data_IF_066553797681
#
_entry.id   IF_066553797681
#
_cell.length_a   1.000
_cell.length_b   1.000
_cell.length_c   1.000
_cell.angle_alpha   90.00
_cell.angle_beta   90.00
_cell.angle_gamma   90.00
#
_symmetry.space_group_name_H-M   'P 1'
#
loop_
_entity.id
_entity.type
_entity.pdbx_description
1 polymer ?
#
# COMPACT_ATOMS: atom_id res chain seq x y z
N UNK A 1 32.89 48.51 28.80
CA UNK A 1 32.52 49.13 27.32
C UNK A 1 30.97 48.51 27.13
N UNK A 2 30.02 48.73 27.13
CA UNK A 2 28.80 48.51 26.86
C UNK A 2 28.11 48.85 25.67
N UNK A 3 28.06 47.63 25.51
CA UNK A 3 27.13 47.49 23.75
C UNK A 3 26.43 47.90 24.05
N UNK A 4 25.72 49.10 23.32
CA UNK A 4 24.70 49.32 23.52
C UNK A 4 23.76 48.55 21.93
N UNK A 5 22.78 47.44 22.39
CA UNK A 5 21.96 47.19 21.66
C UNK A 5 20.78 47.92 21.03
N UNK A 6 21.47 48.72 19.95
CA UNK A 6 20.63 49.49 19.56
C UNK A 6 18.74 48.88 18.93
N UNK A 7 18.54 49.18 19.66
CA UNK A 7 16.82 48.46 19.73
C UNK A 7 15.86 49.05 18.29
N UNK A 8 15.52 47.76 17.31
CA UNK A 8 14.79 47.78 15.88
C UNK A 8 13.57 48.58 16.45
N UNK A 9 13.48 49.44 15.11
CA UNK A 9 11.91 49.93 15.17
C UNK A 9 11.01 49.06 14.74
N UNK A 10 10.42 48.81 15.48
CA UNK A 10 9.34 47.23 15.90
C UNK A 10 8.02 47.92 14.66
N UNK A 11 8.38 48.98 13.81
CA UNK A 11 7.01 49.41 13.06
C UNK A 11 7.86 48.63 11.68
N UNK A 12 8.58 48.13 11.06
CA UNK A 12 8.82 47.41 10.07
C UNK A 12 8.64 45.93 9.95
N UNK A 13 8.81 45.33 11.09
CA UNK A 13 8.33 44.37 10.92
C UNK A 13 6.65 43.92 10.56
N UNK A 14 5.95 44.96 10.97
CA UNK A 14 4.16 44.83 11.54
C UNK A 14 4.12 44.88 9.83
N UNK A 15 4.39 46.27 8.62
CA UNK A 15 4.68 46.31 8.01
C UNK A 15 4.37 45.16 6.56
N UNK A 16 5.76 44.44 6.69
CA UNK A 16 6.16 43.00 6.27
C UNK A 16 5.12 41.40 6.48
N UNK A 17 4.97 41.75 7.83
CA UNK A 17 3.68 40.70 8.46
C UNK A 17 2.29 40.93 7.62
N UNK A 18 1.92 42.43 7.70
CA UNK A 18 0.50 42.43 7.02
C UNK A 18 0.31 42.49 5.77
N UNK A 19 1.63 42.46 5.30
CA UNK A 19 1.77 42.24 3.60
C UNK A 19 1.63 40.81 3.33
N UNK A 20 2.50 39.74 3.62
CA UNK A 20 2.75 38.48 3.59
C UNK A 20 1.62 38.17 3.94
N UNK A 21 1.03 38.55 4.88
CA UNK A 21 -0.54 38.03 5.16
C UNK A 21 -1.17 37.71 4.12
N UNK A 22 -1.84 39.39 4.10
CA UNK A 22 -2.43 39.42 2.68
C UNK A 22 -2.37 38.66 1.17
N UNK A 23 -0.89 38.17 0.85
CA UNK A 23 -0.30 37.96 -0.14
C UNK A 23 -0.66 36.19 0.01
N UNK A 24 -1.10 36.05 1.16
CA UNK A 24 -0.23 33.91 1.84
C UNK A 24 -1.67 33.50 2.44
N UNK A 25 -2.49 33.19 1.84
CA UNK A 25 -3.94 32.64 2.05
C UNK A 25 -3.98 31.07 2.72
N UNK A 26 -3.24 30.48 1.71
CA UNK A 26 -2.93 28.75 1.64
C UNK A 26 -1.72 28.42 1.22
N UNK A 27 -1.64 26.97 1.23
CA UNK A 27 0.21 26.61 1.22
C UNK A 27 0.48 27.14 -0.45
N UNK A 28 -0.68 27.01 -1.27
CA UNK A 28 -0.13 27.22 -2.60
C UNK A 28 0.87 28.40 -3.03
N UNK A 29 -0.08 28.98 -2.21
CA UNK A 29 0.21 30.97 -2.37
C UNK A 29 1.88 31.19 -1.46
N UNK A 30 1.50 30.14 -0.30
CA UNK A 30 2.99 30.58 0.15
C UNK A 30 4.53 29.93 -0.95
N UNK A 31 3.76 29.07 -1.25
CA UNK A 31 5.08 28.45 -2.38
C UNK A 31 5.38 29.78 -3.72
N UNK A 32 4.41 30.24 -3.88
CA UNK A 32 4.27 31.44 -5.05
C UNK A 32 5.24 32.55 -4.67
N UNK A 33 4.41 32.99 -3.37
CA UNK A 33 4.89 34.19 -2.49
C UNK A 33 6.39 33.74 -2.34
N UNK A 34 6.90 32.83 -1.82
CA UNK A 34 8.46 32.03 -1.73
C UNK A 34 9.35 32.04 -3.58
N UNK A 35 8.63 31.73 -4.31
CA UNK A 35 9.14 31.66 -5.50
C UNK A 35 9.68 33.32 -5.83
N UNK A 36 8.14 34.17 -6.02
CA UNK A 36 8.75 35.34 -5.92
C UNK A 36 9.68 36.49 -4.96
N UNK A 37 9.73 35.85 -4.29
CA UNK A 37 10.10 36.64 -3.06
C UNK A 37 11.89 36.59 -3.05
N UNK A 38 12.24 34.96 -3.59
CA UNK A 38 13.35 34.61 -3.55
C UNK A 38 13.82 33.83 -2.36
N UNK A 39 13.10 33.36 -1.25
CA UNK A 39 13.22 33.19 0.16
C UNK A 39 12.73 32.00 0.01
N UNK A 40 12.90 30.59 1.42
CA UNK A 40 12.71 29.70 1.53
C UNK A 40 11.01 29.62 1.86
N UNK A 41 10.28 28.75 2.13
CA UNK A 41 9.03 28.63 2.46
C UNK A 41 9.01 29.03 4.25
N UNK A 42 9.93 28.08 4.98
CA UNK A 42 10.41 28.16 5.96
C UNK A 42 10.31 29.22 6.78
N UNK A 43 11.19 30.22 6.00
CA UNK A 43 11.40 31.46 6.37
C UNK A 43 9.79 32.55 5.97
N UNK A 44 9.57 32.19 5.03
CA UNK A 44 8.07 33.19 5.11
C UNK A 44 7.37 32.66 6.37
N UNK A 45 7.23 31.13 6.54
CA UNK A 45 6.38 30.79 7.81
C UNK A 45 6.58 31.12 9.20
N UNK A 46 7.64 31.15 9.01
CA UNK A 46 8.85 32.02 10.55
C UNK A 46 8.52 33.26 10.76
N UNK A 47 8.00 34.10 9.38
CA UNK A 47 7.78 35.67 9.57
C UNK A 47 6.26 35.66 9.82
N UNK A 48 5.58 35.05 9.30
CA UNK A 48 4.20 34.53 9.59
C UNK A 48 3.59 34.10 10.86
N UNK A 49 4.66 33.74 11.54
CA UNK A 49 4.18 33.33 13.12
C UNK A 49 4.48 34.05 14.24
N UNK A 50 5.26 35.49 13.34
CA UNK A 50 5.48 36.29 13.92
C UNK A 50 7.23 36.59 14.23
N UNK A 51 8.04 35.64 14.14
CA UNK A 51 9.13 35.11 14.34
C UNK A 51 10.59 36.64 13.84
N UNK A 52 11.61 36.54 14.42
CA UNK A 52 12.63 37.57 13.76
C UNK A 52 13.07 37.14 13.38
N UNK A 53 13.31 37.52 11.97
CA UNK A 53 14.20 37.43 10.86
C UNK A 53 15.70 38.14 10.58
N UNK A 54 16.63 38.06 9.92
CA UNK A 54 17.72 38.64 9.48
C UNK A 54 17.47 40.11 8.66
N UNK A 55 18.04 41.00 9.44
CA UNK A 55 18.16 42.17 8.53
C UNK A 55 18.12 42.19 6.87
N UNK A 56 19.10 41.36 6.60
CA UNK A 56 19.37 40.93 5.24
C UNK A 56 18.10 40.58 4.26
N UNK A 57 17.36 39.51 5.19
CA UNK A 57 16.35 38.52 4.63
C UNK A 57 14.82 40.18 4.59
N UNK A 58 14.89 40.76 5.49
CA UNK A 58 14.09 41.53 5.47
C UNK A 58 13.81 42.89 4.20
N UNK A 59 15.52 43.67 4.14
CA UNK A 59 15.69 43.96 3.04
C UNK A 59 15.36 43.36 1.74
N UNK A 60 16.05 42.28 1.62
CA UNK A 60 15.60 41.03 0.17
C UNK A 60 14.10 41.18 0.09
N UNK A 61 13.00 41.21 1.14
CA UNK A 61 11.74 41.01 0.66
C UNK A 61 10.84 42.14 0.51
N UNK A 62 11.89 43.58 1.12
CA UNK A 62 11.29 44.35 1.56
C UNK A 62 11.40 45.06 -0.39
N UNK A 63 12.37 45.16 -0.57
CA UNK A 63 12.71 45.51 -2.08
C UNK A 63 12.21 44.97 -2.81
N UNK A 64 11.64 43.67 -3.01
CA UNK A 64 10.99 43.00 -4.46
C UNK A 64 9.24 43.41 -4.01
N UNK A 65 8.71 43.48 -2.97
CA UNK A 65 7.40 44.13 -2.49
C UNK A 65 7.17 45.67 -2.75
N UNK A 66 8.60 46.53 -2.68
CA UNK A 66 8.31 48.07 -2.63
C UNK A 66 8.50 48.18 -4.69
N UNK A 67 7.81 47.08 -5.25
CA UNK A 67 8.67 47.18 -6.25
C UNK A 67 10.36 47.64 -7.37
N UNK A 68 10.86 47.77 -6.28
CA UNK A 68 12.32 47.99 -6.89
C UNK A 68 13.37 47.30 -6.94
N UNK A 69 13.07 45.97 -6.72
CA UNK A 69 14.08 44.81 -6.74
C UNK A 69 13.72 44.12 -8.81
N UNK A 70 14.69 45.14 -9.09
CA UNK A 70 14.85 45.06 -10.82
C UNK A 70 15.59 43.28 -10.67
N UNK A 71 14.51 42.44 -11.26
CA UNK A 71 15.15 41.54 -11.99
C UNK A 71 16.00 41.41 -12.50
N UNK A 72 16.79 41.18 -12.15
CA UNK A 72 18.43 41.29 -13.11
C UNK A 72 17.53 40.18 -14.73
N UNK A 73 18.28 40.56 -15.56
CA UNK A 73 17.31 40.34 -17.09
C UNK A 73 18.17 38.65 -17.28
N UNK A 74 17.74 37.48 -16.15
CA UNK A 74 18.00 36.51 -16.78
C UNK A 74 16.85 35.98 -15.91
N UNK A 75 16.18 35.08 -17.26
CA UNK A 75 15.21 34.02 -17.65
C UNK A 75 13.99 34.12 -16.79
N UNK A 76 12.86 34.96 -16.64
CA UNK A 76 11.81 34.37 -15.56
C UNK A 76 12.11 32.76 -14.99
N UNK A 77 12.15 33.19 -13.92
CA UNK A 77 12.36 31.71 -12.63
C UNK A 77 10.68 31.50 -12.51
N UNK A 78 10.69 30.46 -13.18
CA UNK A 78 9.03 29.16 -13.24
C UNK A 78 9.13 28.88 -12.19
N UNK A 79 7.45 29.54 -11.51
CA UNK A 79 6.95 29.40 -10.29
C UNK A 79 7.41 27.92 -9.92
N UNK A 80 7.59 27.55 -8.81
CA UNK A 80 7.65 26.36 -8.23
C UNK A 80 6.35 25.48 -8.84
N UNK A 81 5.37 26.16 -8.09
CA UNK A 81 4.22 25.54 -8.38
C UNK A 81 3.92 25.15 -10.46
N UNK A 82 4.36 26.14 -10.74
CA UNK A 82 4.43 25.88 -12.49
C UNK A 82 5.55 25.06 -12.94
N UNK A 83 6.25 24.14 -11.85
CA UNK A 83 7.29 23.25 -12.23
C UNK A 83 6.40 22.12 -12.18
N UNK A 84 5.62 22.28 -10.92
CA UNK A 84 4.95 20.88 -10.45
C UNK A 84 3.87 20.60 -11.37
N UNK A 85 3.44 21.47 -12.17
CA UNK A 85 1.93 21.47 -12.97
C UNK A 85 2.88 20.79 -14.58
N UNK A 86 3.98 21.30 -14.70
CA UNK A 86 4.38 21.30 -15.93
C UNK A 86 5.26 19.61 -15.85
N UNK A 87 5.55 18.97 -14.55
CA UNK A 87 6.03 17.61 -14.37
C UNK A 87 4.74 16.95 -14.75
N UNK A 88 3.47 17.11 -13.95
CA UNK A 88 2.34 16.49 -13.92
C UNK A 88 1.53 16.46 -15.64
N UNK A 89 1.91 17.29 -16.00
CA UNK A 89 1.65 17.45 -17.84
C UNK A 89 2.73 16.25 -17.99
N UNK A 90 3.64 16.56 -18.21
CA UNK A 90 4.49 15.58 -19.13
C UNK A 90 4.29 14.03 -18.56
N UNK A 91 4.01 14.06 -16.88
CA UNK A 91 3.42 12.87 -16.44
C UNK A 91 2.29 11.79 -16.94
N UNK A 92 1.12 12.87 -17.70
CA UNK A 92 0.08 12.46 -18.23
C UNK A 92 -0.13 12.34 -19.39
N UNK A 93 1.01 12.73 -20.42
CA UNK A 93 1.20 12.84 -22.24
C UNK A 93 2.48 11.13 -21.92
N UNK A 94 3.09 11.29 -21.38
CA UNK A 94 4.30 10.04 -21.40
C UNK A 94 3.86 9.15 -20.74
N UNK A 95 2.62 8.45 -19.93
CA UNK A 95 2.52 7.69 -19.49
C UNK A 95 3.26 7.28 -18.20
N UNK A 96 5.07 7.29 -18.18
CA UNK A 96 5.52 6.81 -17.36
C UNK A 96 6.81 7.80 -16.62
N UNK A 97 7.01 7.32 -15.03
CA UNK A 97 8.13 8.43 -14.39
C UNK A 97 9.39 8.16 -15.33
N UNK A 98 10.17 7.25 -15.82
CA UNK A 98 11.25 7.29 -16.23
C UNK A 98 10.96 8.21 -18.01
N UNK A 99 10.27 8.39 -18.83
CA UNK A 99 10.25 9.01 -20.01
C UNK A 99 10.28 10.43 -19.40
N UNK A 100 9.25 10.87 -18.13
CA UNK A 100 9.32 12.19 -18.12
C UNK A 100 11.15 12.69 -17.38
N UNK A 101 11.27 12.02 -16.76
CA UNK A 101 12.93 11.76 -15.68
C UNK A 101 13.89 12.16 -16.86
N UNK A 102 13.71 11.39 -18.27
CA UNK A 102 14.76 11.52 -19.19
C UNK A 102 14.24 12.79 -19.47
N UNK A 103 13.37 13.36 -19.65
CA UNK A 103 13.21 14.38 -20.54
C UNK A 103 13.56 15.84 -20.42
N UNK A 104 13.21 15.90 -18.70
CA UNK A 104 13.45 17.00 -17.76
C UNK A 104 14.69 17.18 -17.42
N UNK A 105 15.53 15.77 -17.72
CA UNK A 105 16.85 16.02 -17.08
C UNK A 105 16.94 15.15 -15.30
N UNK A 106 16.26 14.40 -15.14
CA UNK A 106 15.89 14.49 -13.72
C UNK A 106 16.02 13.10 -13.19
N UNK A 107 16.32 12.46 -11.78
CA UNK A 107 16.16 11.13 -11.90
C UNK A 107 14.41 10.81 -11.49
N UNK A 108 14.38 9.48 -12.27
CA UNK A 108 12.99 8.81 -11.89
C UNK A 108 12.23 9.04 -10.54
N UNK A 109 13.04 9.36 -9.50
CA UNK A 109 12.61 9.27 -8.19
C UNK A 109 12.11 10.42 -7.69
N UNK A 110 13.02 11.61 -8.09
CA UNK A 110 13.02 12.94 -8.25
C UNK A 110 11.70 13.33 -8.45
N UNK A 111 10.95 12.41 -9.66
CA UNK A 111 9.62 12.76 -10.26
C UNK A 111 8.87 12.61 -9.44
N UNK A 112 8.86 10.99 -9.30
CA UNK A 112 7.71 11.04 -8.07
C UNK A 112 7.47 11.98 -6.95
N UNK A 113 8.92 12.22 -6.45
CA UNK A 113 8.99 13.17 -5.02
C UNK A 113 8.06 14.53 -5.66
N UNK A 114 8.18 14.96 -6.59
CA UNK A 114 7.64 16.46 -7.07
C UNK A 114 5.82 15.96 -7.62
N UNK A 115 5.69 14.85 -8.31
CA UNK A 115 4.31 14.40 -8.39
C UNK A 115 3.42 14.39 -6.53
N UNK A 116 4.36 13.70 -5.99
CA UNK A 116 3.81 13.31 -4.56
C UNK A 116 3.42 14.37 -3.93
N UNK A 117 4.88 15.19 -3.79
CA UNK A 117 4.62 17.12 -3.31
C UNK A 117 3.43 17.41 -4.06
N UNK A 118 2.86 17.60 -5.15
CA UNK A 118 2.09 18.15 -6.07
C UNK A 118 0.68 17.94 -5.65
N UNK A 119 0.67 16.63 -5.58
CA UNK A 119 -0.88 16.10 -4.77
C UNK A 119 -0.96 16.51 -3.39
N UNK A 120 0.22 16.49 -2.36
CA UNK A 120 -0.32 16.68 -0.86
C UNK A 120 -0.34 18.22 -0.80
N UNK A 121 0.02 19.36 -1.97
CA UNK A 121 -0.07 20.04 -2.24
C UNK A 121 -1.68 20.52 -2.60
N UNK A 122 -2.70 19.99 -3.08
CA UNK A 122 -3.69 19.59 -3.70
C UNK A 122 -3.97 20.40 -5.19
N UNK A 123 -2.35 20.13 -5.92
CA UNK A 123 -2.45 20.62 -7.27
C UNK A 123 -3.13 20.25 -8.29
N UNK A 124 -2.74 18.81 -8.23
CA UNK A 124 -2.85 17.83 -9.19
C UNK A 124 -3.61 16.51 -8.09
N UNK A 125 -4.48 15.65 -8.50
CA UNK A 125 -4.36 13.85 -8.51
C UNK A 125 -2.93 13.58 -8.87
N UNK A 126 -2.48 12.55 -8.38
CA UNK A 126 -1.09 11.53 -8.52
C UNK A 126 -1.29 10.21 -8.14
N UNK A 127 -1.54 9.25 -8.74
CA UNK A 127 -2.44 7.95 -7.92
C UNK A 127 -0.75 7.21 -8.69
N UNK A 128 0.01 7.18 -7.23
CA UNK A 128 1.32 6.06 -8.04
C UNK A 128 1.01 4.69 -8.91
N UNK A 129 1.75 4.19 -9.46
CA UNK A 129 1.48 3.47 -10.63
C UNK A 129 1.02 1.84 -9.96
N UNK A 130 1.98 2.10 -8.62
CA UNK A 130 1.41 0.43 -7.86
C UNK A 130 0.03 0.62 -7.43
N UNK A 131 -0.93 1.57 -7.15
CA UNK A 131 -2.03 1.52 -6.61
C UNK A 131 -3.01 1.31 -7.80
N UNK A 132 -2.56 1.38 -8.81
CA UNK A 132 -3.24 1.05 -10.26
C UNK A 132 -3.31 -0.38 -10.47
N UNK A 133 -3.54 -1.42 -9.85
CA UNK A 133 -2.83 -2.79 -9.54
C UNK A 133 -4.16 -3.85 -9.72
N UNK A 134 -4.09 -4.83 -9.52
CA UNK A 134 -4.83 -5.67 -9.33
C UNK A 134 -5.34 -5.62 -7.92
N UNK A 135 -7.12 -5.52 -7.68
CA UNK A 135 -8.01 -5.29 -6.79
C UNK A 135 -7.41 -6.07 -6.05
N UNK A 136 -7.58 -6.14 -4.00
CA UNK A 136 -7.59 -6.68 -3.41
C UNK A 136 -8.63 -8.24 -3.61
N UNK A 137 -9.53 -7.90 -3.77
CA UNK A 137 -11.01 -8.96 -4.05
C UNK A 137 -10.51 -10.26 -5.12
N UNK A 138 -9.59 -9.17 -6.77
CA UNK A 138 -9.30 -10.26 -7.53
C UNK A 138 -7.99 -11.30 -6.84
N UNK A 139 -7.12 -10.57 -6.21
CA UNK A 139 -6.30 -11.39 -5.38
C UNK A 139 -6.60 -12.56 -4.47
N UNK A 140 -7.70 -12.28 -3.50
CA UNK A 140 -8.05 -13.17 -2.79
C UNK A 140 -9.26 -14.13 -3.37
N UNK A 141 -9.84 -13.91 -4.75
CA UNK A 141 -9.84 -14.67 -5.62
C UNK A 141 -9.36 -15.79 -6.18
N UNK A 142 -8.34 -15.10 -6.80
CA UNK A 142 -7.17 -16.07 -7.51
C UNK A 142 -6.77 -17.33 -6.90
N UNK A 143 -6.27 -16.49 -5.70
CA UNK A 143 -5.73 -17.34 -4.19
C UNK A 143 -6.41 -18.64 -4.17
N UNK A 144 -8.23 -18.54 -3.57
CA UNK A 144 -8.65 -19.49 -3.34
C UNK A 144 -8.74 -20.67 -4.52
N UNK A 145 -8.56 -20.34 -5.79
CA UNK A 145 -8.67 -20.87 -6.59
C UNK A 145 -7.17 -21.85 -7.29
N UNK A 146 -6.18 -21.28 -6.58
CA UNK A 146 -4.88 -21.91 -7.35
C UNK A 146 -4.49 -22.18 -5.59
N UNK A 147 -4.39 -21.85 -4.86
CA UNK A 147 -4.20 -21.89 -2.99
C UNK A 147 -2.41 -22.01 -3.29
N UNK A 148 -2.02 -21.56 -4.11
CA UNK A 148 -0.64 -20.56 -3.83
C UNK A 148 -0.35 -19.68 -4.33
N UNK A 149 0.69 -18.74 -3.73
CA UNK A 149 1.07 -16.98 -3.81
C UNK A 149 1.97 -17.20 -5.19
N UNK A 150 2.58 -17.98 -5.91
CA UNK A 150 2.97 -18.33 -7.14
C UNK A 150 2.51 -18.73 -8.26
N UNK A 151 1.11 -19.38 -8.03
CA UNK A 151 0.08 -19.71 -8.83
C UNK A 151 -0.59 -17.79 -9.13
N UNK A 152 -1.31 -17.18 -7.82
CA UNK A 152 -1.31 -16.15 -8.06
C UNK A 152 -0.60 -14.83 -9.22
N UNK A 153 0.35 -14.85 -8.63
CA UNK A 153 1.30 -13.88 -9.49
C UNK A 153 1.94 -13.97 -10.73
N UNK A 154 1.41 -15.90 -11.26
CA UNK A 154 1.61 -16.23 -12.55
C UNK A 154 -0.10 -15.96 -12.96
N UNK A 155 -1.29 -15.79 -12.69
CA UNK A 155 -2.63 -15.64 -13.21
C UNK A 155 -2.67 -14.30 -13.38
N UNK A 156 -2.00 -13.22 -12.56
CA UNK A 156 -1.80 -12.02 -12.64
C UNK A 156 -0.70 -11.01 -13.56
N UNK A 157 0.16 -12.42 -14.14
CA UNK A 157 0.87 -11.87 -15.15
C UNK A 157 2.14 -10.72 -14.49
N UNK A 158 2.60 -10.92 -12.83
CA UNK A 158 3.54 -10.05 -12.59
C UNK A 158 4.13 -11.22 -11.56
N UNK A 159 5.53 -10.18 -10.91
CA UNK A 159 6.57 -11.22 -10.19
C UNK A 159 6.14 -11.49 -8.67
N UNK A 160 6.64 -12.36 -8.46
CA UNK A 160 6.17 -12.41 -6.69
C UNK A 160 6.67 -11.68 -6.11
N UNK A 161 7.76 -10.41 -6.70
CA UNK A 161 7.86 -9.32 -5.28
C UNK A 161 6.65 -8.21 -5.48
N UNK A 162 6.07 -7.94 -6.73
CA UNK A 162 5.35 -7.31 -6.92
C UNK A 162 3.88 -7.84 -6.62
N UNK A 163 3.62 -8.57 -6.46
CA UNK A 163 2.36 -9.58 -5.69
C UNK A 163 2.95 -9.33 -3.90
N UNK A 164 3.68 -9.34 -3.22
CA UNK A 164 4.29 -9.23 -2.08
C UNK A 164 3.99 -8.03 -1.80
N UNK A 165 4.57 -6.81 -2.35
CA UNK A 165 3.74 -5.26 -2.54
C UNK A 165 2.45 -5.20 -2.00
N UNK A 166 1.49 -5.53 -3.16
CA UNK A 166 0.13 -5.51 -3.07
C UNK A 166 -0.63 -6.34 -2.13
N UNK A 167 -0.09 -7.23 -1.63
CA UNK A 167 -0.54 -7.89 -0.44
C UNK A 167 -0.48 -6.96 1.24
N UNK A 168 1.18 -5.91 1.10
CA UNK A 168 1.39 -5.24 2.29
C UNK A 168 0.39 -3.71 1.39
N UNK A 169 0.52 -3.73 0.23
CA UNK A 169 -0.43 -2.18 0.94
C UNK A 169 -2.07 -2.72 0.68
N UNK A 170 -2.36 -3.76 0.15
CA UNK A 170 -3.95 -4.46 0.72
C UNK A 170 -4.64 -4.46 1.99
N UNK A 171 -3.30 -4.81 3.00
CA UNK A 171 -3.39 -5.50 4.19
C UNK A 171 -4.28 -6.59 4.25
N UNK A 172 -3.61 -7.48 3.25
CA UNK A 172 -3.97 -8.71 3.12
C UNK A 172 -2.75 -9.40 4.14
N UNK A 173 -3.15 -10.32 4.74
CA UNK A 173 -2.29 -11.01 5.84
C UNK A 173 -1.75 -12.48 6.12
N UNK A 174 -0.63 -12.67 5.96
CA UNK A 174 -0.84 -14.30 6.46
C UNK A 174 -1.73 -15.50 7.12
N UNK A 175 -2.19 -15.22 8.09
CA UNK A 175 -3.64 -15.70 8.98
C UNK A 175 -4.44 -15.53 7.82
N UNK A 176 -4.66 -14.53 7.09
CA UNK A 176 -5.93 -13.92 6.48
C UNK A 176 -5.93 -15.43 4.92
N UNK A 177 -4.92 -15.16 4.82
CA UNK A 177 -4.33 -16.50 3.60
C UNK A 177 -4.51 -17.73 3.68
N UNK A 178 -3.84 -18.25 5.20
CA UNK A 178 -3.79 -19.28 5.82
C UNK A 178 -5.53 -19.80 5.90
N UNK A 179 -6.51 -18.94 6.48
CA UNK A 179 -7.57 -19.17 6.85
C UNK A 179 -8.20 -19.92 5.70
N UNK A 180 -8.13 -18.76 4.25
CA UNK A 180 -8.72 -19.05 3.14
C UNK A 180 -8.17 -20.28 2.78
N UNK A 181 -6.81 -20.67 2.39
CA UNK A 181 -6.47 -21.76 2.52
C UNK A 181 -6.69 -23.49 2.81
N UNK A 182 -6.61 -23.44 4.34
CA UNK A 182 -7.23 -24.43 4.97
C UNK A 182 -8.58 -24.50 4.51
N UNK A 183 -9.42 -23.49 4.69
CA UNK A 183 -11.14 -23.30 4.01
C UNK A 183 -11.18 -24.33 2.56
N UNK A 184 -10.51 -23.52 1.83
CA UNK A 184 -10.92 -24.49 0.38
C UNK A 184 -10.04 -25.61 0.46
N UNK A 185 -8.97 -26.40 1.39
CA UNK A 185 -8.66 -27.42 1.44
C UNK A 185 -9.54 -28.07 1.90
N UNK A 186 -10.06 -28.09 3.10
CA UNK A 186 -11.26 -29.18 3.48
C UNK A 186 -12.48 -29.37 2.64
N UNK A 187 -12.70 -28.22 1.61
CA UNK A 187 -13.84 -28.50 0.88
C UNK A 187 -13.25 -29.50 -0.28
N UNK A 188 -11.81 -29.07 -0.74
CA UNK A 188 -11.33 -30.28 -2.22
C UNK A 188 -11.18 -31.53 -1.27
N UNK A 189 -10.84 -31.63 0.35
CA UNK A 189 -10.76 -33.08 0.74
C UNK A 189 -11.76 -33.76 1.00
N UNK A 190 -13.02 -32.72 1.42
CA UNK A 190 -14.44 -33.34 1.56
C UNK A 190 -14.93 -33.62 -0.04
N UNK A 191 -14.56 -33.36 -1.35
CA UNK A 191 -15.23 -33.36 -2.49
C UNK A 191 -14.65 -35.18 -2.70
N UNK A 192 -13.41 -34.92 -2.53
CA UNK A 192 -12.70 -35.95 -2.83
C UNK A 192 -12.91 -37.81 -2.03
N UNK A 193 -13.37 -37.02 -0.59
CA UNK A 193 -14.08 -38.15 0.06
C UNK A 193 -15.39 -38.22 -0.43
N UNK A 194 -16.56 -37.39 -0.84
CA UNK A 194 -17.57 -38.43 -1.45
C UNK A 194 -17.34 -38.51 -2.74
N UNK A 195 -16.54 -38.63 -3.75
CA UNK A 195 -16.01 -39.29 -4.80
C UNK A 195 -15.78 -41.00 -4.25
N UNK A 196 -15.17 -41.37 -2.95
CA UNK A 196 -14.84 -42.57 -2.80
C UNK A 196 -15.89 -43.14 -2.25
N UNK A 197 -17.05 -41.69 -1.30
CA UNK A 197 -17.93 -42.59 -0.95
C UNK A 197 -18.79 -43.61 -2.31
N UNK A 198 -19.15 -42.26 -3.30
CA UNK A 198 -20.24 -42.89 -4.51
C UNK A 198 -19.72 -43.99 -5.08
N UNK A 199 -18.47 -44.43 -4.95
CA UNK A 199 -17.26 -45.44 -5.48
C UNK A 199 -17.38 -46.89 -4.70
N UNK A 200 -17.93 -46.52 -3.12
CA UNK A 200 -18.18 -47.91 -2.41
C UNK A 200 -19.51 -47.87 -2.37
N UNK A 201 -20.18 -47.36 -2.25
CA UNK A 201 -21.65 -47.09 -2.35
C UNK A 201 -22.18 -46.97 -0.68
N UNK A 202 -21.47 -47.15 0.38
CA UNK A 202 -20.97 -46.55 1.67
C UNK A 202 -20.24 -45.51 1.88
N UNK A 203 -19.99 -45.48 3.56
CA UNK A 203 -18.62 -44.14 4.11
C UNK A 203 -18.03 -45.39 4.58
N UNK A 204 -16.72 -45.05 3.89
CA UNK A 204 -15.31 -46.25 4.42
C UNK A 204 -15.27 -45.82 5.58
N UNK A 205 -14.89 -47.25 6.30
CA UNK A 205 -14.05 -47.27 7.66
C UNK A 205 -13.18 -46.66 7.50
N UNK A 206 -12.06 -46.05 8.54
CA UNK A 206 -10.88 -45.98 8.53
C UNK A 206 -9.76 -47.27 7.89
N UNK A 207 -9.80 -48.55 8.07
CA UNK A 207 -9.77 -49.75 7.87
C UNK A 207 -9.45 -49.88 6.21
N UNK A 208 -10.76 -49.71 5.48
CA UNK A 208 -10.69 -49.55 4.70
C UNK A 208 -10.20 -48.57 3.50
N UNK A 209 -10.18 -47.30 4.03
CA UNK A 209 -9.45 -46.25 3.40
C UNK A 209 -7.96 -46.40 3.51
N UNK A 210 -7.30 -47.09 4.24
CA UNK A 210 -6.27 -47.35 4.54
C UNK A 210 -5.24 -48.68 3.36
N UNK A 211 -6.97 -49.67 3.41
CA UNK A 211 -6.58 -50.77 2.49
C UNK A 211 -6.25 -50.30 0.94
N UNK A 212 -6.87 -49.34 0.39
CA UNK A 212 -7.25 -48.83 -1.00
C UNK A 212 -5.47 -47.78 -0.85
N UNK A 213 -4.42 -48.08 -1.63
CA UNK A 213 -3.50 -46.92 -1.77
C UNK A 213 -3.97 -45.44 -2.51
N UNK A 214 -4.74 -45.41 -3.34
CA UNK A 214 -4.99 -44.08 -3.50
C UNK A 214 -5.88 -43.27 -2.32
N UNK A 215 -6.44 -44.41 -1.46
CA UNK A 215 -7.18 -43.53 -0.54
C UNK A 215 -6.25 -43.06 0.82
N UNK A 216 -4.98 -43.66 0.81
CA UNK A 216 -4.41 -43.11 1.50
C UNK A 216 -3.66 -42.00 1.89
N UNK A 217 -3.55 -41.43 0.91
CA UNK A 217 -3.00 -39.76 0.67
C UNK A 217 -4.76 -39.07 1.51
N UNK A 218 -5.16 -39.29 0.65
CA UNK A 218 -6.61 -38.77 1.26
C UNK A 218 -6.85 -38.62 3.07
N UNK A 219 -6.73 -40.12 3.64
CA UNK A 219 -6.68 -40.44 4.68
C UNK A 219 -5.59 -39.16 5.44
N UNK A 220 -4.72 -39.23 5.09
CA UNK A 220 -3.51 -37.96 5.55
C UNK A 220 -4.21 -36.37 5.63
N UNK A 221 -4.57 -36.77 4.45
CA UNK A 221 -5.23 -35.07 4.55
C UNK A 221 -6.17 -35.00 5.26
N UNK A 222 -7.12 -35.95 5.70
CA UNK A 222 -8.25 -35.89 6.48
C UNK A 222 -7.71 -35.82 7.99
N UNK A 223 -6.52 -35.92 8.42
CA UNK A 223 -5.67 -36.31 9.83
C UNK A 223 -5.17 -34.72 10.02
N UNK A 224 -4.50 -34.10 8.95
CA UNK A 224 -3.69 -32.95 8.69
C UNK A 224 -4.62 -32.11 8.73
N UNK A 225 -5.96 -31.96 8.12
CA UNK A 225 -6.88 -30.79 8.09
C UNK A 225 -8.09 -31.11 9.36
N UNK A 226 -8.12 -32.20 10.19
CA UNK A 226 -9.09 -32.29 11.31
C UNK A 226 -8.72 -32.80 12.54
N UNK A 227 -7.26 -33.45 12.51
CA UNK A 227 -6.95 -34.17 13.59
C UNK A 227 -6.60 -35.59 13.83
N UNK A 228 -7.97 -35.91 13.67
CA UNK A 228 -8.79 -37.13 13.26
C UNK A 228 -9.85 -37.46 12.45
N UNK A 229 -10.05 -38.81 12.42
CA UNK A 229 -11.30 -38.82 11.43
C UNK A 229 -12.37 -38.66 11.81
N UNK A 230 -12.63 -39.13 12.75
CA UNK A 230 -13.71 -39.04 14.10
C UNK A 230 -14.01 -37.62 14.45
N UNK A 231 -13.38 -36.73 14.26
CA UNK A 231 -13.55 -35.54 13.80
C UNK A 231 -13.95 -35.30 12.77
N UNK A 232 -13.65 -34.84 11.84
CA UNK A 232 -13.97 -35.11 10.28
C UNK A 232 -15.70 -35.74 10.33
N UNK A 233 -15.83 -36.76 10.78
CA UNK A 233 -17.12 -37.57 10.28
C UNK A 233 -18.17 -36.52 11.27
N UNK A 234 -18.13 -36.52 12.65
CA UNK A 234 -18.55 -35.83 13.28
C UNK A 234 -19.27 -33.93 12.90
N UNK A 235 -18.01 -33.42 12.38
CA UNK A 235 -18.23 -32.05 11.31
C UNK A 235 -18.91 -32.55 10.19
N UNK A 236 -18.94 -33.55 9.41
CA UNK A 236 -19.71 -34.12 8.65
C UNK A 236 -21.00 -34.73 8.50
N UNK A 237 -21.51 -35.00 10.05
CA UNK A 237 -22.65 -35.47 9.92
C UNK A 237 -22.74 -36.68 9.98
N UNK A 238 -21.76 -37.51 9.81
CA UNK A 238 -21.31 -39.01 9.47
C UNK A 238 -21.62 -39.71 10.47
N UNK A 239 -22.20 -40.71 10.48
CA UNK A 239 -22.40 -42.05 11.94
C UNK A 239 -21.33 -42.57 11.36
N UNK A 240 -20.88 -43.29 13.42
CA UNK A 240 -19.31 -43.50 13.06
C UNK A 240 -19.81 -45.30 12.50
N UNK A 241 -18.69 -46.13 12.44
CA UNK A 241 -19.32 -47.39 11.70
C UNK A 241 -20.01 -48.32 12.44
N UNK A 242 -20.45 -49.36 11.93
CA UNK A 242 -20.90 -50.47 13.36
C UNK A 242 -19.73 -51.23 13.88
N UNK A 243 -20.03 -51.19 15.28
CA UNK A 243 -18.32 -51.56 15.78
C UNK A 243 -19.13 -53.12 15.59
N UNK A 244 -17.79 -53.89 15.65
CA UNK A 244 -17.85 -55.37 14.78
C UNK A 244 -17.80 -55.79 16.44
N UNK A 245 -19.26 -56.11 16.75
CA UNK A 245 -19.19 -57.27 17.89
C UNK A 245 -18.66 -58.69 17.59
N UNK A 246 -17.20 -58.50 18.07
CA UNK A 246 -16.51 -59.98 18.16
C UNK A 246 -16.95 -60.76 18.93
N UNK A 247 -17.72 -61.07 18.51
CA UNK A 247 -18.29 -62.29 19.01
C UNK A 247 -16.92 -63.38 19.79
N UNK A 248 -16.53 -63.08 20.63
CA UNK A 248 -16.20 -63.87 21.34
C UNK A 248 -16.30 -65.27 21.54
N UNK A 249 -16.76 -66.29 20.46
CA UNK A 249 -17.09 -67.87 20.78
C UNK A 249 -16.24 -68.08 21.86
N UNK A 250 -16.55 -68.13 23.27
CA UNK A 250 -15.90 -68.82 24.21
C UNK A 250 -16.01 -70.35 23.80
N UNK A 251 -14.99 -71.09 23.43
CA UNK A 251 -15.12 -72.27 23.02
C UNK A 251 -15.14 -73.05 24.62
N UNK A 252 -15.96 -72.79 25.15
CA UNK A 252 -16.29 -73.77 26.15
C UNK A 252 -15.78 -75.29 25.85
N UNK A 253 -14.50 -75.79 25.60
CA UNK A 253 -14.31 -76.76 25.52
C UNK A 253 -14.23 -77.73 27.03
N UNK A 254 -15.44 -78.50 27.13
CA UNK A 254 -15.66 -79.09 28.40
C UNK A 254 -15.25 -80.81 27.57
#
# INVERSE_FOLDING_TARGET
MSSTLATVPVHSNVRLFSQLRKMITNHIDLLNASSRLGVTPSTLRKILAGAPISRFIQRKIGRVLDGRGSALPGSPKRSRVERLLEVYHLYREHGTLQRVADEIGLSRERVRQLLVKGSECGLFEYKPSWEVGVSREKILEDYRRVLTLKGVAQVNQMSLCRLHRLLKVHGITEPELEEIWFKEKKAICIERYHKVVLEMGHHPTTTEMQRISSNRYLTTQIRRLWGTIETFRKEQGIPPPPKRLFHLKVLTHS
#
